data_IF_463218064426
#
_entry.id   IF_463218064426
#
_cell.length_a   1.000
_cell.length_b   1.000
_cell.length_c   1.000
_cell.angle_alpha   90.00
_cell.angle_beta   90.00
_cell.angle_gamma   90.00
#
_symmetry.space_group_name_H-M   'P 1'
#
loop_
_entity.id
_entity.type
_entity.pdbx_description
1 polymer ?
#
# COMPACT_ATOMS: atom_id res chain seq x y z
N UNK A 1 16.24 14.03 -4.79
CA UNK A 1 14.63 13.66 -4.85
C UNK A 1 15.04 12.77 -6.38
N UNK A 2 14.97 11.44 -5.71
CA UNK A 2 14.98 10.22 -6.84
C UNK A 2 14.12 10.81 -8.31
N UNK A 3 15.12 10.50 -9.44
CA UNK A 3 14.74 11.02 -10.76
C UNK A 3 13.79 9.94 -11.02
N UNK A 4 13.41 9.11 -10.34
CA UNK A 4 12.33 8.02 -10.87
C UNK A 4 11.25 8.38 -10.15
N UNK A 5 10.84 9.18 -9.21
CA UNK A 5 9.81 9.68 -8.46
C UNK A 5 9.52 11.22 -9.63
N UNK A 6 10.26 11.71 -9.96
CA UNK A 6 9.72 12.85 -11.26
C UNK A 6 9.23 12.74 -11.53
N UNK A 7 9.86 11.63 -12.77
CA UNK A 7 9.23 10.98 -14.31
C UNK A 7 8.17 10.26 -14.07
N UNK A 8 7.85 10.18 -12.92
CA UNK A 8 6.32 9.58 -12.85
C UNK A 8 5.41 10.44 -12.79
N UNK A 9 4.92 11.25 -14.28
CA UNK A 9 4.33 12.31 -14.14
C UNK A 9 2.66 11.47 -14.52
N UNK A 10 2.05 11.31 -13.49
CA UNK A 10 0.96 11.58 -13.44
C UNK A 10 -0.11 12.48 -13.32
N UNK A 11 -0.99 12.34 -14.41
CA UNK A 11 -2.08 13.59 -14.63
C UNK A 11 -3.56 13.50 -14.22
N UNK A 12 -4.13 14.55 -13.57
CA UNK A 12 -5.16 14.91 -13.05
C UNK A 12 -6.17 14.58 -14.18
N UNK A 13 -7.33 14.27 -13.93
CA UNK A 13 -8.01 14.32 -14.93
C UNK A 13 -9.27 15.74 -14.40
N UNK A 14 -9.68 16.31 -15.36
CA UNK A 14 -10.33 17.19 -15.48
C UNK A 14 -11.76 17.15 -14.14
N UNK A 15 -12.00 17.85 -13.82
CA UNK A 15 -13.31 18.10 -13.04
C UNK A 15 -14.15 16.78 -13.05
N UNK A 16 -14.93 16.09 -12.36
CA UNK A 16 -16.16 15.54 -12.78
C UNK A 16 -17.28 16.07 -13.20
N UNK A 17 -17.64 17.64 -12.95
CA UNK A 17 -18.47 18.52 -13.84
C UNK A 17 -18.50 18.59 -15.10
N UNK A 18 -17.49 18.50 -15.49
CA UNK A 18 -16.74 18.93 -16.82
C UNK A 18 -17.24 17.03 -17.66
N UNK A 19 -18.29 16.31 -17.61
CA UNK A 19 -18.47 15.40 -18.05
C UNK A 19 -19.57 15.21 -18.33
N UNK A 20 -20.03 14.68 -18.99
CA UNK A 20 -21.69 13.98 -19.40
C UNK A 20 -21.60 12.41 -19.18
N UNK A 21 -22.39 11.67 -18.03
CA UNK A 21 -23.02 10.49 -18.34
C UNK A 21 -23.72 10.17 -19.15
N UNK A 22 -23.32 8.87 -19.72
CA UNK A 22 -24.26 7.98 -20.49
C UNK A 22 -24.29 6.93 -20.62
N UNK A 23 -25.82 6.66 -21.27
CA UNK A 23 -26.91 5.59 -20.75
C UNK A 23 -25.95 4.69 -20.45
N UNK A 24 -25.72 3.81 -19.50
CA UNK A 24 -25.35 2.86 -19.10
C UNK A 24 -23.71 3.19 -18.61
N UNK A 25 -23.27 4.01 -18.47
CA UNK A 25 -22.11 4.21 -17.71
C UNK A 25 -21.95 5.64 -16.76
N UNK A 26 -21.31 5.31 -15.38
CA UNK A 26 -21.08 6.36 -14.81
C UNK A 26 -19.78 7.05 -14.77
N UNK A 27 -19.45 7.68 -16.00
CA UNK A 27 -18.41 8.92 -16.52
C UNK A 27 -18.18 9.75 -15.11
N UNK A 28 -18.83 10.56 -14.30
CA UNK A 28 -18.51 11.35 -13.74
C UNK A 28 -18.22 10.71 -12.37
N UNK A 29 -18.67 9.64 -11.77
CA UNK A 29 -18.21 8.58 -10.57
C UNK A 29 -17.19 8.55 -10.65
N UNK A 30 -16.29 7.62 -12.10
CA UNK A 30 -15.34 6.83 -12.64
C UNK A 30 -14.20 8.30 -12.99
N UNK A 31 -14.43 9.12 -13.27
CA UNK A 31 -13.51 10.59 -13.01
C UNK A 31 -13.19 11.14 -11.74
N UNK A 32 -14.00 10.90 -10.57
CA UNK A 32 -13.95 11.29 -9.42
C UNK A 32 -13.02 10.49 -8.44
N UNK A 33 -13.27 8.76 -9.20
CA UNK A 33 -12.45 7.45 -8.37
C UNK A 33 -11.06 7.58 -9.27
N UNK A 34 -10.71 8.18 -10.25
CA UNK A 34 -9.36 8.41 -11.03
C UNK A 34 -8.79 9.85 -10.54
N UNK A 35 -9.60 10.76 -9.81
CA UNK A 35 -9.14 11.72 -9.14
C UNK A 35 -8.67 11.67 -7.93
N UNK A 36 -9.54 10.68 -7.05
CA UNK A 36 -9.32 9.93 -5.65
C UNK A 36 -8.22 9.13 -5.68
N UNK A 37 -7.85 8.31 -6.89
CA UNK A 37 -6.77 7.66 -7.29
C UNK A 37 -5.20 8.39 -7.20
N UNK A 38 -5.47 9.54 -7.88
CA UNK A 38 -4.58 10.77 -8.34
C UNK A 38 -4.07 11.01 -7.30
N UNK A 39 -4.94 11.34 -6.36
CA UNK A 39 -4.50 12.11 -5.20
C UNK A 39 -3.47 10.95 -4.05
N UNK A 40 -4.22 9.77 -4.26
CA UNK A 40 -3.68 8.82 -3.01
C UNK A 40 -2.22 8.65 -3.58
N UNK A 41 -2.00 8.74 -5.48
CA UNK A 41 -0.34 8.44 -5.48
C UNK A 41 0.02 9.56 -5.11
N UNK A 42 -0.44 11.04 -5.43
CA UNK A 42 0.40 11.91 -5.52
C UNK A 42 0.80 12.21 -3.73
N UNK A 43 0.08 11.84 -2.70
CA UNK A 43 0.37 12.42 -1.32
C UNK A 43 1.37 10.94 -0.56
N UNK A 44 0.96 9.89 -1.10
CA UNK A 44 2.67 8.56 -1.15
C UNK A 44 3.32 9.51 -2.05
N UNK A 45 3.42 9.92 -2.91
CA UNK A 45 5.02 10.66 -3.67
C UNK A 45 5.49 11.60 -2.61
N UNK A 46 4.67 12.57 -2.19
CA UNK A 46 5.47 13.60 -1.31
C UNK A 46 5.73 12.76 -0.04
N UNK A 47 5.31 12.04 0.51
CA UNK A 47 5.68 11.17 2.06
C UNK A 47 6.83 10.76 1.36
N UNK A 48 7.23 9.91 0.55
CA UNK A 48 8.39 9.03 0.03
C UNK A 48 9.35 10.47 0.07
N UNK A 49 8.68 11.41 -0.74
CA UNK A 49 10.19 12.37 -1.18
C UNK A 49 11.15 13.06 0.30
N UNK A 50 9.94 13.14 1.49
CA UNK A 50 10.80 13.29 2.68
C UNK A 50 11.09 11.88 3.22
N UNK A 51 10.81 10.95 2.87
CA UNK A 51 11.15 9.43 3.47
C UNK A 51 12.61 9.17 2.90
N UNK A 52 12.72 9.82 1.56
CA UNK A 52 14.47 9.86 0.97
C UNK A 52 15.43 10.25 1.84
N UNK A 53 16.31 9.45 2.13
CA UNK A 53 17.50 9.47 3.09
C UNK A 53 18.79 11.10 2.09
N UNK A 54 18.09 11.07 1.05
CA UNK A 54 19.52 12.04 -0.25
C UNK A 54 18.36 12.96 0.20
N UNK A 55 17.09 13.19 0.79
CA UNK A 55 16.42 14.75 1.24
C UNK A 55 17.28 15.34 2.56
N UNK A 56 17.89 14.96 2.89
CA UNK A 56 18.49 15.03 4.40
C UNK A 56 20.44 15.27 3.90
N UNK A 57 20.93 16.49 4.33
CA UNK A 57 22.34 16.87 4.80
C UNK A 57 23.21 15.79 5.43
N UNK A 58 22.81 15.14 6.19
CA UNK A 58 23.55 14.93 7.50
C UNK A 58 22.09 13.37 7.65
N UNK A 59 22.66 12.51 8.45
CA UNK A 59 21.90 11.43 8.92
C UNK A 59 22.38 10.91 10.46
N UNK A 60 20.88 10.90 11.24
CA UNK A 60 21.05 10.77 12.50
C UNK A 60 19.84 10.07 12.67
N UNK A 61 19.67 9.61 14.21
CA UNK A 61 18.46 8.57 14.57
C UNK A 61 17.30 9.50 14.76
N UNK A 62 17.22 10.91 14.83
CA UNK A 62 16.01 11.79 14.43
C UNK A 62 15.59 11.51 13.18
N UNK A 63 16.21 11.82 12.01
CA UNK A 63 16.21 11.11 11.07
C UNK A 63 15.87 9.87 10.69
N UNK A 64 16.03 9.17 10.68
CA UNK A 64 15.36 7.88 10.46
C UNK A 64 14.67 7.80 11.44
N UNK A 65 13.58 8.48 12.66
CA UNK A 65 12.59 8.19 13.12
C UNK A 65 11.81 8.94 12.05
N UNK A 66 12.00 10.74 11.42
CA UNK A 66 10.95 11.25 10.26
C UNK A 66 10.92 10.31 9.31
N UNK A 67 12.08 9.64 8.75
CA UNK A 67 11.69 9.05 7.38
C UNK A 67 10.28 7.88 8.08
N UNK A 68 10.53 7.43 8.87
CA UNK A 68 9.73 6.20 9.48
C UNK A 68 8.39 6.43 9.28
N UNK A 69 8.09 7.56 9.79
CA UNK A 69 7.00 8.08 10.21
C UNK A 69 6.10 8.49 8.53
N UNK A 70 6.80 8.79 7.33
CA UNK A 70 6.88 9.39 6.39
C UNK A 70 6.10 7.58 5.36
N UNK A 71 7.39 7.06 5.73
CA UNK A 71 7.12 5.61 5.27
C UNK A 71 5.95 5.37 5.61
N UNK A 72 5.20 5.31 6.58
CA UNK A 72 4.09 4.52 7.75
C UNK A 72 3.06 5.15 6.47
N UNK A 73 2.56 6.17 6.46
CA UNK A 73 1.57 7.77 6.14
C UNK A 73 2.17 7.08 4.06
N UNK A 74 2.90 6.90 3.54
CA UNK A 74 3.42 6.59 2.42
C UNK A 74 2.67 5.29 2.12
N UNK A 75 2.97 4.13 2.97
CA UNK A 75 2.23 2.56 3.12
C UNK A 75 0.98 2.91 3.12
N UNK A 76 0.08 3.32 4.01
CA UNK A 76 -1.36 3.63 4.18
C UNK A 76 -1.65 4.52 2.79
N UNK A 77 -0.79 5.42 2.45
CA UNK A 77 -1.79 5.65 0.82
C UNK A 77 -1.56 4.75 -0.24
N UNK A 78 -0.61 4.02 -0.35
CA UNK A 78 0.03 3.25 -1.60
C UNK A 78 -1.01 1.61 -0.74
N UNK A 79 -0.98 1.51 0.15
CA UNK A 79 -2.10 0.52 0.27
C UNK A 79 -3.58 0.49 -0.28
N UNK A 80 -4.29 1.86 -0.19
CA UNK A 80 -5.32 2.44 -0.82
C UNK A 80 -5.24 2.44 -2.05
N UNK A 81 -4.00 2.35 -3.47
CA UNK A 81 -4.06 2.71 -4.71
C UNK A 81 -5.03 1.51 -5.23
N UNK A 82 -4.43 0.51 -4.73
CA UNK A 82 -5.23 -0.86 -5.62
C UNK A 82 -6.48 -0.78 -5.61
N UNK A 83 -6.89 -0.66 -4.42
CA UNK A 83 -8.47 -0.83 -4.25
C UNK A 83 -9.26 0.22 -4.49
N UNK A 84 -8.81 1.68 -4.80
CA UNK A 84 -9.60 2.61 -5.61
C UNK A 84 -9.67 2.43 -7.03
N UNK A 85 -8.43 1.87 -7.25
CA UNK A 85 -8.69 1.33 -9.32
C UNK A 85 -9.28 0.57 -8.99
N UNK A 86 -9.79 -0.36 -9.00
CA UNK A 86 -10.80 -1.24 -8.87
C UNK A 86 -12.28 -0.49 -9.19
N UNK A 87 -12.58 1.03 -8.33
CA UNK A 87 -13.72 1.45 -8.08
C UNK A 87 -13.41 2.23 -9.72
N UNK A 88 -12.88 2.63 -10.31
CA UNK A 88 -12.83 2.78 -11.80
C UNK A 88 -13.69 2.42 -12.44
N UNK A 89 -13.42 1.08 -12.79
CA UNK A 89 -14.27 0.26 -14.24
C UNK A 89 -15.43 0.19 -13.59
N UNK A 90 -15.20 -0.04 -12.19
CA UNK A 90 -16.82 -0.16 -11.41
C UNK A 90 -17.89 0.35 -11.37
N UNK A 91 -17.30 1.76 -11.69
CA UNK A 91 -18.77 2.68 -11.63
C UNK A 91 -18.75 3.09 -12.64
N UNK A 92 -17.41 3.34 -13.89
CA UNK A 92 -17.59 3.32 -15.15
C UNK A 92 -18.70 2.66 -16.14
N UNK A 93 -18.95 1.14 -15.93
CA UNK A 93 -19.48 0.68 -16.37
C UNK A 93 -20.77 -0.12 -15.59
N UNK A 94 -20.64 0.76 -14.53
CA UNK A 94 -22.17 0.02 -13.46
C UNK A 94 -22.13 -1.45 -12.85
N UNK A 95 -21.01 -2.12 -13.12
CA UNK A 95 -20.47 -3.49 -12.85
C UNK A 95 -21.67 -3.71 -11.03
N UNK A 96 -21.68 -3.42 -10.48
CA UNK A 96 -22.91 -3.11 -9.47
C UNK A 96 -24.38 -3.52 -9.71
N UNK A 97 -24.30 -2.53 -11.05
CA UNK A 97 -25.93 -3.06 -11.18
C UNK A 97 -26.17 -4.40 -12.56
N UNK A 98 -25.23 -4.79 -12.83
CA UNK A 98 -25.41 -5.83 -13.80
C UNK A 98 -25.78 -7.37 -12.74
N UNK A 99 -26.66 -7.85 -13.18
CA UNK A 99 -27.40 -9.06 -12.47
C UNK A 99 -26.62 -10.55 -12.95
N UNK A 100 -25.69 -10.74 -13.54
CA UNK A 100 -25.09 -11.55 -14.23
C UNK A 100 -23.78 -11.68 -13.06
N UNK A 101 -23.04 -10.24 -12.71
CA UNK A 101 -21.88 -10.51 -11.90
C UNK A 101 -22.27 -10.51 -10.62
N UNK A 102 -23.52 -9.26 -10.35
CA UNK A 102 -23.82 -8.95 -8.64
C UNK A 102 -25.28 -8.91 -8.69
N UNK A 103 -25.53 -9.33 -7.61
CA UNK A 103 -26.70 -9.94 -7.30
C UNK A 103 -27.00 -8.59 -6.33
N UNK A 104 -27.15 -7.21 -6.74
CA UNK A 104 -27.57 -5.70 -6.13
C UNK A 104 -29.08 -5.60 -6.23
N UNK A 105 -29.52 -4.98 -5.32
CA UNK A 105 -30.67 -4.37 -4.84
C UNK A 105 -30.35 -2.71 -4.71
N UNK A 106 -29.22 -2.01 -5.02
CA UNK A 106 -29.15 -0.65 -5.21
C UNK A 106 -29.95 -0.20 -6.18
N UNK A 107 -30.41 1.27 -5.72
CA UNK A 107 -31.04 1.76 -6.54
C UNK A 107 -30.33 2.96 -6.34
N UNK A 108 -29.93 3.56 -7.84
CA UNK A 108 -29.13 4.73 -8.21
C UNK A 108 -29.80 5.85 -7.58
N UNK A 109 -29.13 6.98 -7.15
CA UNK A 109 -29.67 8.03 -6.42
C UNK A 109 -30.92 8.08 -5.40
N UNK A 110 -30.48 6.89 -4.69
CA UNK A 110 -31.04 6.61 -3.30
C UNK A 110 -30.40 7.47 -2.64
N UNK A 111 -30.82 7.53 -1.06
CA UNK A 111 -29.69 7.81 -0.12
C UNK A 111 -28.89 6.93 0.10
N UNK A 112 -27.46 7.60 0.46
CA UNK A 112 -26.25 6.58 0.46
C UNK A 112 -25.81 5.62 -0.51
N UNK A 113 -26.50 5.55 -1.58
CA UNK A 113 -26.22 4.32 -2.78
C UNK A 113 -24.91 4.59 -3.18
N UNK A 114 -24.07 5.25 -2.98
CA UNK A 114 -22.68 5.31 -3.47
C UNK A 114 -21.96 4.69 -2.34
N UNK A 115 -21.82 4.93 -1.23
CA UNK A 115 -21.03 4.50 -0.03
C UNK A 115 -21.80 2.80 -0.39
N UNK A 116 -22.69 2.13 -0.41
CA UNK A 116 -23.35 1.07 -0.70
C UNK A 116 -22.71 0.25 -2.07
N UNK A 117 -22.50 1.24 -3.17
CA UNK A 117 -21.85 0.80 -4.38
C UNK A 117 -20.27 0.37 -3.78
N UNK A 118 -19.79 1.41 -3.27
CA UNK A 118 -18.67 1.01 -2.69
C UNK A 118 -17.74 0.08 -2.43
N UNK A 119 -18.78 -0.27 -1.15
CA UNK A 119 -18.57 -1.00 0.09
C UNK A 119 -18.78 -2.61 -0.87
N UNK A 120 -19.74 -2.39 -2.11
CA UNK A 120 -19.78 -4.24 -2.45
C UNK A 120 -18.45 -4.53 -3.90
N UNK A 121 -18.28 -3.36 -3.74
CA UNK A 121 -17.19 -2.97 -4.76
C UNK A 121 -15.53 -4.69 -4.65
N UNK A 122 -15.93 -5.45 -5.29
CA UNK A 122 -14.56 -6.80 -5.30
C UNK A 122 -14.09 -7.15 -6.87
N UNK A 123 -12.82 -7.34 -6.74
CA UNK A 123 -12.27 -7.74 -7.76
C UNK A 123 -12.64 -8.74 -8.62
N UNK A 124 -13.32 -9.73 -7.90
CA UNK A 124 -13.68 -10.94 -8.23
C UNK A 124 -14.99 -10.69 -9.26
N UNK A 125 -15.99 -9.57 -8.76
CA UNK A 125 -16.88 -8.64 -9.62
C UNK A 125 -16.12 -7.99 -10.83
N UNK A 126 -15.20 -7.41 -10.70
CA UNK A 126 -14.60 -6.41 -11.98
C UNK A 126 -14.69 -7.90 -12.96
N UNK A 127 -13.39 -9.06 -12.51
CA UNK A 127 -12.92 -9.71 -13.67
C UNK A 127 -14.31 -10.25 -14.05
N UNK A 128 -15.30 -11.01 -12.87
CA UNK A 128 -16.34 -11.63 -13.67
C UNK A 128 -17.03 -10.86 -14.77
N UNK A 129 -17.39 -9.64 -15.15
CA UNK A 129 -17.69 -9.22 -15.58
C UNK A 129 -17.01 -8.68 -17.26
N UNK A 130 -15.46 -8.21 -16.61
CA UNK A 130 -15.07 -8.35 -17.70
C UNK A 130 -14.76 -9.65 -18.58
N UNK A 131 -14.69 -10.63 -18.12
CA UNK A 131 -14.78 -12.03 -18.48
C UNK A 131 -16.33 -12.49 -18.99
N UNK A 132 -17.28 -12.21 -19.37
CA UNK A 132 -18.56 -12.22 -19.47
C UNK A 132 -18.70 -10.98 -20.67
N UNK A 133 -18.46 -10.04 -21.02
CA UNK A 133 -18.33 -9.53 -22.04
C UNK A 133 -17.27 -9.06 -22.64
N UNK A 134 -16.65 -10.59 -23.08
CA UNK A 134 -15.24 -10.96 -23.75
C UNK A 134 -15.38 -10.08 -25.06
N UNK A 135 -14.99 -9.20 -25.46
CA UNK A 135 -14.50 -8.59 -26.42
C UNK A 135 -14.35 -6.89 -26.87
N UNK A 136 -13.00 -6.24 -26.98
CA UNK A 136 -13.07 -4.83 -26.74
C UNK A 136 -12.93 -3.97 -25.85
N UNK A 137 -13.24 -4.47 -24.66
CA UNK A 137 -12.96 -2.95 -23.49
C UNK A 137 -11.59 -3.57 -22.24
N UNK A 138 -10.94 -3.35 -22.72
CA UNK A 138 -9.40 -3.46 -21.86
C UNK A 138 -9.12 -3.97 -21.40
N UNK A 139 -9.16 -5.10 -22.13
CA UNK A 139 -8.56 -6.66 -22.01
C UNK A 139 -6.65 -6.50 -20.97
N UNK A 140 -6.39 -5.12 -21.55
CA UNK A 140 -4.70 -5.42 -21.35
C UNK A 140 -4.62 -4.27 -19.33
N UNK A 141 -6.11 -3.63 -19.29
CA UNK A 141 -6.31 -3.46 -18.21
C UNK A 141 -6.78 -4.03 -17.37
N UNK A 142 -6.81 -5.55 -17.67
CA UNK A 142 -7.11 -6.56 -16.23
C UNK A 142 -5.22 -7.78 -16.27
N UNK A 143 -5.00 -7.59 -17.65
CA UNK A 143 -3.12 -8.23 -17.67
C UNK A 143 -2.57 -7.58 -16.43
N UNK A 144 -3.08 -6.15 -16.85
CA UNK A 144 -1.89 -5.34 -15.86
C UNK A 144 -2.06 -5.34 -14.46
N UNK A 145 -3.40 -5.47 -14.03
CA UNK A 145 -4.17 -5.30 -12.73
C UNK A 145 -3.43 -7.00 -12.28
N UNK A 146 -4.05 -8.29 -13.01
CA UNK A 146 -3.46 -9.03 -12.15
C UNK A 146 -2.08 -9.49 -12.50
N UNK A 147 -1.20 -9.07 -12.93
CA UNK A 147 0.40 -8.44 -12.85
C UNK A 147 0.83 -7.69 -11.39
N UNK A 148 0.08 -6.48 -11.72
CA UNK A 148 0.66 -5.99 -10.25
C UNK A 148 -0.12 -6.34 -9.05
N UNK A 149 -1.22 -7.12 -9.00
CA UNK A 149 -1.95 -7.89 -7.69
C UNK A 149 -0.63 -8.80 -7.34
N UNK A 150 -0.31 -9.44 -8.61
CA UNK A 150 0.82 -11.25 -8.11
C UNK A 150 2.18 -10.67 -7.46
N UNK A 151 2.36 -9.03 -8.00
CA UNK A 151 4.04 -8.78 -7.31
C UNK A 151 3.73 -7.97 -5.99
N UNK A 152 2.85 -7.14 -6.31
CA UNK A 152 2.83 -5.91 -5.09
C UNK A 152 1.81 -6.19 -3.95
N UNK A 153 0.92 -6.62 -4.05
CA UNK A 153 -0.62 -6.92 -3.14
C UNK A 153 -0.44 -8.31 -2.37
N UNK A 154 -0.26 -9.43 -3.57
CA UNK A 154 -0.08 -11.03 -2.75
C UNK A 154 1.11 -11.72 -3.28
N UNK A 155 2.27 -11.52 -3.34
CA UNK A 155 3.62 -12.26 -3.41
C UNK A 155 4.30 -12.77 -2.18
N UNK A 156 3.96 -14.27 -1.69
CA UNK A 156 4.45 -15.10 -1.07
C UNK A 156 5.86 -15.53 -1.46
N UNK A 157 6.72 -14.96 -2.32
CA UNK A 157 8.36 -15.14 -2.66
C UNK A 157 8.94 -13.81 -1.81
N UNK A 158 8.32 -12.27 -1.77
CA UNK A 158 8.57 -11.33 -1.09
C UNK A 158 8.68 -11.45 0.43
N UNK A 159 9.54 -10.77 0.82
CA UNK A 159 9.80 -10.96 2.48
C UNK A 159 8.55 -10.10 2.82
N UNK A 160 8.34 -9.03 2.54
CA UNK A 160 6.75 -8.28 2.59
C UNK A 160 5.96 -7.46 1.02
N UNK A 161 5.03 -7.08 1.39
CA UNK A 161 4.36 -6.50 0.30
C UNK A 161 4.05 -5.08 0.91
N UNK A 162 3.26 -4.32 0.35
CA UNK A 162 3.01 -3.24 0.97
C UNK A 162 1.62 -3.15 1.57
N UNK A 163 0.86 -4.37 0.90
CA UNK A 163 -0.28 -4.45 1.54
C UNK A 163 -0.05 -5.43 3.05
N UNK A 164 1.24 -6.48 3.27
CA UNK A 164 1.75 -7.00 4.56
C UNK A 164 1.86 -6.23 5.34
N UNK A 165 2.88 -5.11 5.23
CA UNK A 165 3.51 -4.45 5.51
C UNK A 165 2.44 -2.69 6.37
N UNK A 166 1.15 -2.65 5.95
CA UNK A 166 -0.05 -1.67 6.42
C UNK A 166 -0.89 -2.73 7.00
N UNK A 167 -1.47 -4.31 7.01
CA UNK A 167 -1.62 -5.12 8.03
C UNK A 167 -0.73 -5.01 9.12
N UNK A 168 0.65 -5.06 9.11
CA UNK A 168 1.82 -4.88 10.31
C UNK A 168 1.51 -3.68 10.72
N UNK A 169 1.39 -2.95 10.43
CA UNK A 169 1.59 -1.50 10.93
C UNK A 169 0.30 -1.50 11.58
N UNK A 170 -1.35 -1.73 11.26
CA UNK A 170 -2.43 -2.05 11.43
C UNK A 170 -2.58 -2.40 13.16
N UNK A 171 -1.90 -3.53 12.83
CA UNK A 171 -2.02 -4.81 14.37
C UNK A 171 -0.97 -4.21 15.12
N UNK A 172 0.32 -3.79 14.82
CA UNK A 172 0.98 -3.69 15.49
C UNK A 172 1.33 -2.05 16.55
N UNK A 173 0.71 -0.99 15.54
CA UNK A 173 0.92 0.44 15.80
C UNK A 173 1.92 1.28 14.83
N UNK A 174 3.35 0.56 14.62
CA UNK A 174 4.39 0.48 14.16
C UNK A 174 5.06 -0.24 13.03
N UNK A 175 6.09 0.18 12.37
CA UNK A 175 7.40 -0.73 11.83
C UNK A 175 8.24 -0.41 12.70
N UNK A 176 8.82 -1.25 13.37
CA UNK A 176 10.16 -1.30 14.08
C UNK A 176 11.63 -1.19 13.05
N UNK A 177 12.00 -0.32 12.52
CA UNK A 177 13.39 -0.04 11.80
C UNK A 177 14.62 -0.97 12.23
N UNK A 178 15.70 -1.52 11.60
CA UNK A 178 16.77 -2.31 11.94
C UNK A 178 17.21 -1.35 12.72
N UNK A 179 17.18 -0.11 12.18
CA UNK A 179 17.94 1.21 12.30
C UNK A 179 17.83 1.80 13.46
N UNK A 180 16.65 1.77 14.03
CA UNK A 180 16.30 2.28 15.54
C UNK A 180 17.04 1.56 16.72
N UNK A 181 17.21 0.22 16.13
CA UNK A 181 17.42 -0.70 17.18
C UNK A 181 18.23 -0.70 18.25
N UNK A 182 18.42 -0.73 19.29
CA UNK A 182 19.51 -0.41 19.66
C UNK A 182 19.80 -2.09 20.22
N UNK A 183 20.92 -2.59 20.29
CA UNK A 183 22.28 -3.69 20.35
C UNK A 183 21.59 -3.94 22.17
N UNK A 184 21.17 -5.08 22.24
CA UNK A 184 20.35 -5.28 23.71
C UNK A 184 21.86 -6.18 24.52
N UNK A 185 21.98 -5.58 25.17
CA UNK A 185 22.91 -6.37 26.18
C UNK A 185 21.94 -6.81 27.17
N UNK A 186 22.62 -8.22 27.31
CA UNK A 186 21.47 -8.62 28.67
C UNK A 186 23.19 -9.67 29.80
N UNK A 187 22.80 -9.24 30.62
CA UNK A 187 23.85 -9.78 31.68
C UNK A 187 23.35 -10.88 32.47
N UNK A 188 23.60 -12.09 32.22
CA UNK A 188 22.87 -13.26 33.13
C UNK A 188 24.00 -13.48 34.20
N UNK A 189 23.12 -13.68 35.40
CA UNK A 189 23.80 -14.08 36.66
C UNK A 189 24.07 -15.23 36.81
N UNK A 190 24.62 -15.97 36.68
CA UNK A 190 25.59 -17.84 36.91
C UNK A 190 26.03 -18.42 37.86
N UNK A 191 25.62 -18.76 39.42
CA UNK A 191 26.33 -19.28 40.53
C UNK A 191 27.22 -17.36 40.94
N UNK A 192 25.92 -16.85 41.29
CA UNK A 192 26.55 -15.22 41.63
C UNK A 192 27.97 -14.45 40.96
N UNK A 193 28.08 -15.11 39.85
CA UNK A 193 29.05 -14.36 38.78
C UNK A 193 28.15 -13.28 37.66
N UNK A 194 28.26 -12.19 37.06
CA UNK A 194 27.68 -11.85 36.31
C UNK A 194 28.60 -11.71 34.87
N UNK A 195 27.89 -12.80 33.99
CA UNK A 195 28.43 -12.82 32.61
C UNK A 195 27.72 -12.15 31.86
N UNK A 196 28.50 -11.25 31.05
CA UNK A 196 28.26 -10.09 29.77
C UNK A 196 28.03 -11.45 28.67
N UNK A 197 26.28 -11.97 27.80
CA UNK A 197 26.74 -12.32 26.94
C UNK A 197 26.86 -11.60 26.01
N UNK A 198 28.22 -11.65 25.25
CA UNK A 198 28.69 -11.31 23.58
C UNK A 198 28.68 -12.25 22.67
N UNK A 199 27.95 -12.25 21.36
CA UNK A 199 27.57 -13.16 20.21
C UNK A 199 26.65 -14.39 20.89
N UNK A 200 27.10 -15.29 20.13
CA UNK A 200 26.22 -16.38 19.50
C UNK A 200 25.97 -17.86 21.04
N UNK A 201 26.04 -18.06 21.69
CA UNK A 201 25.92 -18.75 23.59
C UNK A 201 25.05 -19.51 23.03
N UNK A 202 24.58 -20.72 23.08
CA UNK A 202 23.78 -21.34 23.46
C UNK A 202 23.40 -22.21 25.24
N UNK A 203 22.18 -21.24 25.41
CA UNK A 203 22.35 -21.81 27.25
C UNK A 203 20.87 -22.37 27.25
N UNK A 204 21.27 -23.50 27.62
CA UNK A 204 20.29 -25.08 28.14
C UNK A 204 20.10 -24.46 29.56
N UNK A 205 19.08 -23.36 29.74
CA UNK A 205 18.13 -23.20 31.15
C UNK A 205 17.10 -24.50 31.15
N UNK A 206 17.81 -25.35 32.41
CA UNK A 206 16.20 -26.05 32.47
C UNK A 206 15.73 -25.83 33.77
N UNK A 207 14.88 -25.02 33.39
CA UNK A 207 13.75 -24.98 35.02
C UNK A 207 13.02 -25.61 35.68
N UNK A 208 12.83 -26.28 36.52
CA UNK A 208 12.02 -27.76 36.95
C UNK A 208 10.78 -26.20 37.35
N UNK A 209 9.69 -25.51 36.68
CA UNK A 209 8.76 -25.47 37.00
C UNK A 209 7.30 -26.50 37.51
N UNK A 210 6.79 -26.60 38.26
CA UNK A 210 6.01 -27.43 39.11
C UNK A 210 5.00 -28.12 38.33
N UNK A 211 4.63 -27.84 36.96
CA UNK A 211 4.07 -28.97 35.94
C UNK A 211 4.75 -28.96 34.17
N UNK A 212 6.18 -29.23 34.43
CA UNK A 212 7.00 -30.17 33.64
C UNK A 212 7.11 -29.14 31.92
N UNK A 213 6.99 -28.10 32.05
CA UNK A 213 7.48 -28.17 30.30
C UNK A 213 8.56 -27.67 30.19
N UNK A 214 9.25 -27.47 29.27
CA UNK A 214 11.34 -27.68 28.56
C UNK A 214 10.75 -26.14 28.00
N UNK A 215 11.75 -25.26 28.90
CA UNK A 215 12.08 -24.19 28.68
C UNK A 215 13.06 -24.07 28.16
N UNK A 216 13.27 -23.47 26.20
CA UNK A 216 14.46 -23.54 25.91
C UNK A 216 14.92 -21.59 25.45
N UNK A 217 16.15 -21.49 25.84
CA UNK A 217 16.65 -19.90 25.41
C UNK A 217 17.56 -20.08 23.93
N UNK A 218 17.68 -19.34 23.24
CA UNK A 218 18.21 -19.54 21.98
C UNK A 218 18.20 -18.04 21.74
N UNK A 219 19.31 -17.58 21.31
CA UNK A 219 20.28 -16.30 20.73
C UNK A 219 20.58 -16.56 19.37
N UNK A 220 20.47 -16.13 18.61
CA UNK A 220 20.80 -16.10 17.14
C UNK A 220 20.21 -14.46 16.64
N UNK A 221 19.87 -13.84 15.65
CA UNK A 221 19.61 -12.23 15.58
C UNK A 221 19.33 -12.16 16.76
N UNK A 222 18.17 -12.49 17.14
CA UNK A 222 17.57 -11.91 18.67
C UNK A 222 17.37 -13.43 19.46
N UNK A 223 16.82 -13.15 20.86
CA UNK A 223 16.95 -13.58 22.03
C UNK A 223 15.46 -14.66 22.47
N UNK A 224 15.28 -16.10 21.58
CA UNK A 224 13.91 -16.47 21.99
C UNK A 224 13.94 -17.33 23.31
N UNK A 225 12.34 -17.06 23.65
CA UNK A 225 11.70 -17.61 24.81
C UNK A 225 10.74 -18.83 24.48
N UNK A 226 11.60 -20.03 23.89
CA UNK A 226 10.45 -20.99 23.76
C UNK A 226 9.56 -21.93 25.06
N UNK A 227 8.96 -22.41 25.05
CA UNK A 227 8.42 -22.95 26.47
C UNK A 227 7.29 -24.32 25.65
N UNK A 228 8.31 -25.71 25.90
CA UNK A 228 8.09 -26.83 25.22
C UNK A 228 7.30 -27.66 25.96
N UNK A 229 5.81 -27.93 25.86
CA UNK A 229 4.95 -29.22 27.10
C UNK A 229 5.38 -30.53 27.07
N UNK A 230 5.70 -31.20 27.55
CA UNK A 230 5.79 -32.39 27.49
C UNK A 230 5.12 -33.53 27.45
N UNK A 231 3.29 -32.87 27.82
CA UNK A 231 2.44 -33.94 28.38
C UNK A 231 0.94 -33.97 27.33
N UNK A 232 1.29 -35.00 26.58
CA UNK A 232 0.99 -36.32 25.28
C UNK A 232 -0.84 -35.83 25.99
N UNK A 233 -1.02 -35.52 27.37
CA UNK A 233 -2.59 -36.05 27.99
C UNK A 233 -3.06 -34.81 28.13
N UNK A 234 -3.14 -33.86 27.71
CA UNK A 234 -4.10 -32.58 27.81
C UNK A 234 -4.47 -31.82 26.66
N UNK A 235 -5.80 -31.97 26.31
CA UNK A 235 -6.45 -31.67 25.18
C UNK A 235 -5.66 -29.80 24.87
N UNK A 236 -4.96 -29.44 25.70
CA UNK A 236 -4.50 -28.32 25.14
C UNK A 236 -2.47 -27.56 25.48
N UNK A 237 -2.08 -29.22 25.10
CA UNK A 237 -0.58 -28.75 24.86
C UNK A 237 0.27 -28.11 23.91
N UNK A 238 -0.16 -26.66 23.50
CA UNK A 238 0.27 -26.15 22.63
C UNK A 238 1.49 -25.63 23.11
N UNK A 239 2.42 -25.88 22.25
CA UNK A 239 3.75 -25.56 22.57
C UNK A 239 3.86 -24.03 22.40
N UNK A 240 4.49 -22.74 23.18
CA UNK A 240 5.24 -21.64 23.27
C UNK A 240 6.37 -21.47 22.39
N UNK A 241 6.26 -20.74 21.11
CA UNK A 241 7.56 -20.38 20.70
C UNK A 241 7.79 -19.06 20.70
N UNK A 242 8.97 -18.57 21.78
CA UNK A 242 9.53 -17.13 21.81
C UNK A 242 9.67 -16.58 20.37
N UNK A 243 9.82 -17.13 19.29
CA UNK A 243 9.95 -16.73 17.47
C UNK A 243 8.33 -15.84 17.36
N UNK A 244 7.54 -16.52 18.05
CA UNK A 244 5.85 -16.32 17.62
C UNK A 244 6.00 -14.74 18.38
N UNK A 245 6.56 -14.85 19.55
CA UNK A 245 6.30 -13.03 20.13
C UNK A 245 7.37 -11.68 19.50
N UNK A 246 8.34 -12.20 18.53
CA UNK A 246 9.39 -11.57 17.67
C UNK A 246 8.58 -11.04 16.80
N UNK A 247 8.45 -9.96 17.02
CA UNK A 247 7.67 -8.65 15.66
C UNK A 247 9.04 -8.71 15.00
N UNK A 248 8.64 -9.35 13.44
CA UNK A 248 9.60 -8.95 12.24
C UNK A 248 10.02 -7.48 12.18
N UNK A 249 11.39 -7.14 12.12
CA UNK A 249 11.95 -6.32 11.56
C UNK A 249 12.49 -5.67 10.13
N UNK A 250 12.31 -4.59 9.65
CA UNK A 250 12.48 -4.26 8.67
C UNK A 250 13.10 -3.09 8.43
N UNK A 251 14.14 -3.36 7.18
CA UNK A 251 14.79 -2.12 7.28
C UNK A 251 14.04 -0.73 6.81
N UNK A 252 14.69 0.34 6.91
CA UNK A 252 13.47 1.48 6.07
C UNK A 252 14.26 1.84 4.67
N UNK A 253 15.49 1.26 4.33
CA UNK A 253 15.74 1.26 3.09
C UNK A 253 15.20 0.58 1.90
N UNK A 254 14.74 -0.70 2.59
CA UNK A 254 14.39 -2.18 1.93
C UNK A 254 12.70 -1.53 1.66
N UNK A 255 11.80 -1.14 2.57
CA UNK A 255 10.85 -0.59 2.48
C UNK A 255 10.10 0.60 1.68
N UNK A 256 11.50 1.43 2.09
CA UNK A 256 11.45 2.76 0.92
C UNK A 256 11.45 2.23 -0.19
N UNK A 257 12.53 1.22 -0.93
CA UNK A 257 12.78 0.35 -1.68
C UNK A 257 11.09 -0.15 -2.59
N UNK A 258 10.71 -0.62 -2.19
CA UNK A 258 9.34 -1.55 -2.18
C UNK A 258 8.54 -0.57 -2.38
N UNK A 259 8.28 0.75 -1.61
CA UNK A 259 7.27 1.59 -2.28
C UNK A 259 7.64 2.25 -3.22
N UNK A 260 8.84 2.63 -3.11
CA UNK A 260 9.13 2.80 -4.78
C UNK A 260 8.54 2.16 -6.18
N UNK A 261 9.26 0.96 -6.19
CA UNK A 261 8.56 0.03 -7.25
C UNK A 261 7.11 -0.34 -7.01
N UNK A 262 6.28 -0.21 -6.03
CA UNK A 262 5.09 0.00 -5.97
C UNK A 262 4.32 0.87 -6.96
N UNK A 263 5.01 1.89 -6.95
CA UNK A 263 4.61 3.08 -7.58
C UNK A 263 5.19 2.83 -9.05
N UNK A 264 6.52 2.52 -9.50
CA UNK A 264 6.52 2.34 -10.63
C UNK A 264 5.93 1.24 -11.61
N UNK A 265 5.38 -0.09 -10.64
CA UNK A 265 5.00 -0.96 -10.93
C UNK A 265 3.59 -0.53 -11.65
N UNK A 266 3.01 0.14 -10.86
CA UNK A 266 1.46 0.57 -10.99
C UNK A 266 1.28 1.78 -12.65
N UNK A 267 2.55 2.43 -12.71
CA UNK A 267 2.18 3.30 -13.73
C UNK A 267 1.67 2.63 -15.34
N UNK A 268 2.33 1.22 -15.04
CA UNK A 268 1.01 1.25 -16.58
C UNK A 268 -0.64 1.15 -16.52
N UNK A 269 -0.90 0.61 -15.16
CA UNK A 269 -2.29 0.60 -15.03
C UNK A 269 -2.81 1.83 -14.80
N UNK A 270 -2.11 2.89 -14.44
CA UNK A 270 -2.94 4.42 -14.49
C UNK A 270 -2.90 4.63 -15.86
N UNK A 271 -1.64 4.45 -17.00
CA UNK A 271 -2.08 5.06 -18.13
C UNK A 271 -2.92 4.31 -18.64
N UNK A 272 -3.07 2.98 -18.65
CA UNK A 272 -4.20 2.44 -19.03
C UNK A 272 -5.84 2.92 -18.59
N UNK A 273 -6.22 3.05 -17.41
CA UNK A 273 -6.86 4.07 -16.69
C UNK A 273 -7.47 5.05 -17.61
N UNK A 274 -6.35 5.74 -17.75
CA UNK A 274 -6.55 7.32 -18.69
C UNK A 274 -6.82 7.19 -19.83
N UNK A 275 -6.43 5.96 -20.89
CA UNK A 275 -6.42 5.46 -21.88
C UNK A 275 -7.96 4.99 -21.76
N UNK A 276 -8.55 4.21 -20.97
CA UNK A 276 -9.92 3.58 -21.25
C UNK A 276 -11.11 4.93 -20.38
N UNK A 277 -10.99 5.93 -19.86
CA UNK A 277 -10.93 7.27 -19.46
C UNK A 277 -11.70 7.94 -21.08
N UNK A 278 -10.22 7.76 -21.26
CA UNK A 278 -10.04 9.03 -22.68
C UNK A 278 -11.37 8.45 -23.37
N UNK A 279 -11.32 6.91 -24.08
CA UNK A 279 -11.99 6.29 -24.85
C UNK A 279 -14.17 6.34 -24.48
N UNK A 280 -13.76 7.28 -22.97
CA UNK A 280 -15.40 6.42 -22.82
C UNK A 280 -15.81 8.01 -21.86
N UNK A 281 -15.08 9.23 -21.75
CA UNK A 281 -15.54 10.62 -21.73
C UNK A 281 -15.98 11.48 -22.50
N UNK A 282 -17.43 11.85 -22.61
CA UNK A 282 -17.71 12.97 -23.35
C UNK A 282 -17.73 14.23 -22.31
N UNK A 283 -17.10 15.51 -22.80
CA UNK A 283 -16.53 16.42 -22.57
C UNK A 283 -18.25 17.84 -22.71
N UNK A 284 -18.46 18.19 -21.30
CA UNK A 284 -19.58 19.25 -21.39
C UNK A 284 -19.23 19.94 -21.99
N UNK A 285 -18.79 20.70 -22.17
CA UNK A 285 -17.98 22.15 -22.88
C UNK A 285 -16.31 21.50 -23.88
N UNK A 286 -16.15 21.70 -24.99
CA UNK A 286 -14.70 21.47 -25.83
C UNK A 286 -14.04 22.10 -24.82
N UNK A 287 -12.86 21.13 -25.08
CA UNK A 287 -11.89 21.99 -24.88
C UNK A 287 -11.44 23.46 -25.13
N UNK A 288 -11.49 24.41 -24.86
CA UNK A 288 -11.12 25.89 -25.74
C UNK A 288 -9.68 25.43 -26.82
N UNK A 289 -9.59 25.35 -27.92
CA UNK A 289 -8.54 25.14 -28.54
C UNK A 289 -8.37 26.59 -28.74
N UNK A 290 -7.10 26.72 -28.13
CA UNK A 290 -6.63 27.89 -28.35
C UNK A 290 -5.27 28.29 -29.89
N UNK A 291 -6.58 28.71 -30.59
CA UNK A 291 -6.17 29.04 -32.05
C UNK A 291 -5.27 30.12 -32.21
N UNK A 292 -4.76 30.71 -31.38
CA UNK A 292 -3.77 31.64 -31.11
C UNK A 292 -3.16 31.87 -30.23
N UNK A 293 -1.59 32.02 -29.70
CA UNK A 293 -1.54 32.64 -28.30
C UNK A 293 -0.38 34.03 -29.00
N UNK A 294 -1.34 34.70 -28.12
CA UNK A 294 -0.36 36.14 -28.92
C UNK A 294 0.43 36.40 -27.73
N UNK A 295 1.70 36.21 -27.42
CA UNK A 295 2.68 36.67 -26.81
C UNK A 295 2.18 38.12 -25.85
N UNK A 296 1.77 38.35 -24.87
CA UNK A 296 1.86 39.34 -23.95
C UNK A 296 2.91 40.07 -23.60
N UNK A 297 3.27 40.85 -24.03
CA UNK A 297 4.33 41.40 -23.31
C UNK A 297 4.15 42.20 -21.76
N UNK A 298 4.33 41.54 -21.44
CA UNK A 298 3.98 42.00 -19.82
C UNK A 298 4.71 43.38 -19.58
N UNK A 299 5.87 43.50 -20.15
CA UNK A 299 7.01 44.65 -20.17
C UNK A 299 6.46 45.94 -20.65
N UNK A 300 5.16 45.74 -20.92
CA UNK A 300 4.42 47.61 -21.16
C UNK A 300 4.14 47.67 -20.38
N UNK A 301 3.55 46.97 -19.27
CA UNK A 301 2.53 46.91 -18.33
C UNK A 301 3.21 47.27 -17.04
N UNK A 302 4.62 47.00 -16.51
CA UNK A 302 5.61 47.11 -15.78
C UNK A 302 7.06 48.10 -16.29
N UNK A 303 6.90 49.20 -17.11
CA UNK A 303 8.17 49.85 -17.17
C UNK A 303 9.24 50.02 -15.68
N UNK A 304 10.20 49.84 -15.92
CA UNK A 304 11.20 49.13 -15.49
C UNK A 304 11.29 50.54 -14.21
N UNK A 305 11.03 50.53 -13.11
CA UNK A 305 11.30 51.67 -11.72
C UNK A 305 12.48 50.56 -11.39
#
# INVERSE_FOLDING_TARGET
MNKILNDYAIRKVDSPDSYFDVKGKDARLAVLKANDLYTAIFEARIELAYADKEYYKEQNEDIDFIRVLHLKNAISNLNKIYDISLQIPWFLYRIWNEKKVVKSKIVRNKENWINEVEELCRETYINNFFKLYKSNLDGELIKLLNKFKREFIFNSKKEFTIRSLCNHIKHNGTIQPIELMQDTTFSVIINDETTTIDGDKEFGFTAKIKDNPKVVIKKKEYLTIDILYNDQKADFSENFYGKDIYRKNYSIEDIFKECENYLVGFKPVYDEYINMLNKHLIRIVPKTEVNSTSPLELNRFFPNT
#
